data_IF_733606863068
#
_entry.id   IF_733606863068
#
_cell.length_a   1.000
_cell.length_b   1.000
_cell.length_c   1.000
_cell.angle_alpha   90.00
_cell.angle_beta   90.00
_cell.angle_gamma   90.00
#
_symmetry.space_group_name_H-M   'P 1'
#
loop_
_entity.id
_entity.type
_entity.pdbx_description
1 polymer ?
#
# COMPACT_ATOMS: atom_id res chain seq x y z
N UNK A 1 -17.76 -41.22 -0.99
CA UNK A 1 -17.14 -39.84 -0.52
C UNK A 1 -17.77 -39.27 0.30
N UNK A 2 -16.46 -39.26 1.55
CA UNK A 2 -17.13 -38.40 2.97
C UNK A 2 -16.20 -37.46 3.18
N UNK A 3 -16.48 -36.37 3.66
CA UNK A 3 -15.78 -35.34 3.60
C UNK A 3 -15.47 -34.83 5.07
N UNK A 4 -13.78 -34.81 5.40
CA UNK A 4 -13.67 -34.66 6.43
C UNK A 4 -13.69 -33.11 7.19
N UNK A 5 -14.63 -32.81 8.17
CA UNK A 5 -14.72 -32.01 8.71
C UNK A 5 -13.79 -31.85 10.02
N UNK A 6 -12.82 -30.95 9.54
CA UNK A 6 -11.71 -30.56 10.72
C UNK A 6 -12.43 -29.65 11.60
N UNK A 7 -12.36 -29.97 12.51
CA UNK A 7 -13.47 -28.96 13.68
C UNK A 7 -11.78 -28.60 14.70
N UNK A 8 -11.62 -27.19 14.00
CA UNK A 8 -10.92 -26.69 15.07
C UNK A 8 -11.39 -25.92 16.58
N UNK A 9 -11.27 -26.69 17.07
CA UNK A 9 -11.30 -26.09 18.90
C UNK A 9 -10.30 -24.48 19.44
N UNK A 10 -10.97 -23.58 19.88
CA UNK A 10 -9.59 -22.86 20.16
C UNK A 10 -9.78 -23.31 21.72
N UNK A 11 -8.35 -23.89 21.92
CA UNK A 11 -7.78 -23.83 23.57
C UNK A 11 -7.13 -22.16 23.78
N UNK A 12 -8.03 -21.78 24.64
CA UNK A 12 -7.52 -20.48 24.65
C UNK A 12 -7.18 -20.42 26.57
N UNK A 13 -5.72 -20.54 26.12
CA UNK A 13 -5.08 -20.65 27.57
C UNK A 13 -4.70 -18.94 27.58
N UNK A 14 -5.58 -17.70 28.25
CA UNK A 14 -5.01 -16.80 28.07
C UNK A 14 -3.68 -16.06 29.14
N UNK A 15 -2.97 -16.51 28.89
CA UNK A 15 -1.35 -16.76 29.97
C UNK A 15 0.02 -16.46 29.11
N UNK A 16 -0.08 -16.00 28.13
CA UNK A 16 0.96 -15.89 27.16
C UNK A 16 0.94 -14.13 26.52
N UNK A 17 1.96 -13.19 26.87
CA UNK A 17 1.26 -11.97 25.88
C UNK A 17 2.80 -12.15 24.95
N UNK A 18 2.66 -13.12 24.10
CA UNK A 18 3.54 -13.06 22.47
C UNK A 18 3.10 -13.98 21.93
N UNK A 19 2.17 -13.74 21.29
CA UNK A 19 1.31 -14.27 20.30
C UNK A 19 0.83 -13.06 19.92
N UNK A 20 1.60 -12.21 19.29
CA UNK A 20 1.32 -11.36 17.96
C UNK A 20 0.91 -11.81 17.16
N UNK A 21 -0.70 -12.20 16.61
CA UNK A 21 -1.16 -12.44 15.46
C UNK A 21 -0.77 -11.72 14.22
N UNK A 22 0.13 -11.94 13.42
CA UNK A 22 0.26 -11.27 12.34
C UNK A 22 -0.66 -10.34 11.64
N UNK A 23 -1.14 -8.91 11.40
CA UNK A 23 -2.14 -8.70 10.88
C UNK A 23 -2.57 -9.25 9.60
N UNK A 24 -3.86 -10.03 9.56
CA UNK A 24 -4.13 -10.58 8.31
C UNK A 24 -3.89 -9.84 6.94
N UNK A 25 -3.75 -8.42 7.10
CA UNK A 25 -3.07 -7.55 5.98
C UNK A 25 -0.96 -7.95 6.64
N UNK A 26 -0.42 -8.32 6.07
CA UNK A 26 1.15 -8.51 5.86
C UNK A 26 1.59 -6.97 6.56
N UNK A 27 2.21 -7.06 7.93
CA UNK A 27 2.96 -6.02 8.35
C UNK A 27 3.44 -5.53 7.33
N UNK A 28 3.63 -4.22 7.09
CA UNK A 28 4.16 -3.34 6.43
C UNK A 28 5.32 -3.54 7.04
N UNK A 29 6.54 -3.44 6.06
CA UNK A 29 8.03 -3.71 6.70
C UNK A 29 7.93 -2.30 7.36
N UNK A 30 8.33 -2.24 8.89
CA UNK A 30 8.45 -1.38 9.64
C UNK A 30 10.03 -1.09 10.29
N UNK A 31 9.80 0.28 8.98
CA UNK A 31 11.62 0.64 8.56
C UNK A 31 12.77 -0.90 8.70
N UNK A 32 13.00 -0.60 7.43
CA UNK A 32 14.18 -1.33 7.05
C UNK A 32 14.34 -1.73 5.62
N UNK A 33 13.28 -2.36 4.93
CA UNK A 33 13.39 -2.17 3.90
C UNK A 33 13.26 -0.86 3.06
N UNK A 34 14.81 -0.73 2.46
CA UNK A 34 14.68 0.80 1.54
C UNK A 34 13.80 0.63 0.50
N UNK A 35 12.43 1.25 0.78
CA UNK A 35 11.42 0.91 -0.71
C UNK A 35 11.02 2.38 -1.14
N UNK A 36 11.87 2.63 -2.73
CA UNK A 36 12.30 3.75 -2.70
C UNK A 36 11.37 4.40 -3.65
N UNK A 37 10.32 3.43 -4.10
CA UNK A 37 9.31 3.88 -4.98
C UNK A 37 8.47 4.44 -4.06
N UNK A 38 7.56 5.28 -4.41
CA UNK A 38 6.43 5.38 -3.53
C UNK A 38 5.10 6.42 -4.38
N UNK A 39 4.32 6.17 -4.36
CA UNK A 39 2.94 6.67 -5.02
C UNK A 39 2.28 7.55 -3.76
N UNK A 40 1.90 8.86 -4.18
CA UNK A 40 0.96 9.70 -3.70
C UNK A 40 0.12 10.47 -4.61
N UNK A 41 -0.83 10.63 -3.94
CA UNK A 41 -2.37 11.27 -4.42
C UNK A 41 -1.78 12.65 -3.42
N UNK A 42 -2.21 13.91 -4.17
CA UNK A 42 -2.28 15.09 -3.68
C UNK A 42 -3.41 15.68 -3.80
N UNK A 43 -3.82 16.96 -2.83
CA UNK A 43 -4.35 17.12 -2.92
C UNK A 43 -5.49 18.13 -4.01
N UNK A 44 -6.64 18.42 -4.52
CA UNK A 44 -7.13 19.16 -5.10
C UNK A 44 -6.10 20.12 -6.00
N UNK A 45 -5.82 21.50 -5.00
CA UNK A 45 -4.46 22.51 -5.35
C UNK A 45 -2.92 21.92 -5.61
N UNK A 46 -3.02 20.49 -5.59
CA UNK A 46 -1.60 19.83 -5.47
C UNK A 46 -1.01 20.38 -4.79
N UNK A 47 -1.15 21.02 -3.53
CA UNK A 47 -0.27 21.38 -2.35
C UNK A 47 0.40 20.80 -1.74
N UNK A 48 -0.45 19.99 -1.36
CA UNK A 48 -0.18 18.68 0.05
C UNK A 48 -0.59 17.46 -0.37
N UNK A 49 0.40 16.12 -0.05
CA UNK A 49 0.36 15.30 -0.15
C UNK A 49 -1.08 14.62 0.88
N UNK A 50 -2.15 14.11 0.04
CA UNK A 50 -2.89 14.15 0.60
C UNK A 50 -2.76 12.20 1.77
N UNK A 51 -2.79 11.34 0.59
CA UNK A 51 -2.52 9.81 0.58
C UNK A 51 -1.44 9.05 -0.01
N UNK A 52 -0.83 8.31 0.85
CA UNK A 52 0.58 7.43 0.09
C UNK A 52 -0.26 6.01 -0.34
N UNK A 53 -0.63 5.51 -1.78
CA UNK A 53 -1.38 4.70 -2.01
C UNK A 53 -0.61 3.19 -2.38
N UNK A 54 0.69 3.18 -2.34
CA UNK A 54 1.60 2.16 -2.51
C UNK A 54 3.40 2.65 -2.01
N UNK A 55 3.81 1.67 -1.38
CA UNK A 55 5.22 1.60 -1.20
C UNK A 55 5.73 0.58 -1.61
N UNK A 56 6.68 0.35 -2.46
CA UNK A 56 7.57 -0.56 -3.24
C UNK A 56 9.36 -0.72 -3.33
N UNK A 57 9.47 -1.41 -3.30
CA UNK A 57 11.48 -1.96 -3.42
C UNK A 57 11.24 -2.12 -5.27
N UNK A 58 10.13 -2.47 -5.95
CA UNK A 58 9.68 -3.05 -7.05
C UNK A 58 9.77 -1.57 -8.48
N UNK A 59 10.31 -1.33 -9.19
CA UNK A 59 9.72 -0.30 -10.06
C UNK A 59 8.53 -0.33 -10.80
N UNK A 60 8.65 -1.89 -10.84
CA UNK A 60 6.92 -2.27 -11.84
C UNK A 60 6.34 -2.68 -11.46
N UNK A 61 6.46 -2.86 -9.90
CA UNK A 61 5.19 -2.53 -8.72
C UNK A 61 4.37 -0.81 -8.82
N UNK A 62 5.77 -0.31 -8.41
CA UNK A 62 5.56 1.26 -8.14
C UNK A 62 4.79 2.03 -9.64
N UNK A 63 4.67 1.69 -10.62
CA UNK A 63 4.56 2.01 -12.04
C UNK A 63 3.03 1.58 -12.46
N UNK A 64 2.75 0.00 -11.70
CA UNK A 64 1.01 -0.23 -11.84
C UNK A 64 0.62 0.18 -11.05
N UNK A 65 0.43 0.56 -10.16
CA UNK A 65 -0.07 1.47 -8.93
C UNK A 65 0.27 2.89 -9.25
N UNK A 66 0.93 3.13 -9.65
CA UNK A 66 0.40 4.85 -9.97
C UNK A 66 -0.05 5.08 -11.62
N UNK A 67 -0.48 3.41 -12.27
CA UNK A 67 -1.78 3.74 -13.65
C UNK A 67 -3.02 3.07 -13.09
N UNK A 68 -2.65 2.87 -11.80
CA UNK A 68 -4.12 2.22 -11.68
C UNK A 68 -4.67 3.64 -10.77
N UNK A 69 -4.10 4.43 -9.59
CA UNK A 69 -4.26 5.34 -8.96
C UNK A 69 -4.57 6.72 -9.82
N UNK A 70 -4.38 6.65 -11.17
CA UNK A 70 -4.74 7.67 -11.99
C UNK A 70 -5.64 7.54 -13.04
N UNK A 71 -6.45 5.98 -12.69
CA UNK A 71 -7.75 5.84 -13.30
C UNK A 71 -8.87 5.61 -12.15
N UNK A 72 -8.40 5.40 -11.07
CA UNK A 72 -8.95 5.73 -9.84
C UNK A 72 -9.60 7.18 -9.28
N UNK A 73 -8.87 7.96 -9.43
CA UNK A 73 -8.99 9.33 -9.01
C UNK A 73 -8.49 10.12 -9.74
N UNK A 74 -9.66 10.55 -10.78
CA UNK A 74 -9.32 11.31 -11.97
C UNK A 74 -9.92 12.49 -11.43
N UNK A 75 -8.80 13.72 -11.67
CA UNK A 75 -9.07 15.09 -11.28
C UNK A 75 -8.18 14.95 -10.00
N UNK A 76 -7.10 14.00 -9.61
CA UNK A 76 -6.09 14.55 -8.55
C UNK A 76 -4.88 14.21 -9.10
N UNK A 77 -3.32 15.07 -8.81
CA UNK A 77 -2.49 14.81 -9.14
C UNK A 77 -2.23 13.66 -8.53
N UNK A 78 -1.09 12.86 -8.97
CA UNK A 78 -0.07 11.44 -8.92
C UNK A 78 1.08 12.11 -9.08
N UNK A 79 1.91 11.62 -7.91
CA UNK A 79 3.45 11.18 -8.36
C UNK A 79 4.11 10.32 -8.05
N UNK A 80 4.84 9.51 -8.80
CA UNK A 80 5.83 8.23 -8.37
C UNK A 80 6.58 8.99 -8.14
N UNK A 81 7.58 8.53 -7.02
CA UNK A 81 8.87 8.93 -6.37
C UNK A 81 10.20 7.49 -6.35
N UNK A 82 11.08 8.14 -6.38
CA UNK A 82 12.17 7.39 -6.18
C UNK A 82 13.19 7.96 -5.18
N UNK A 83 13.37 7.40 -4.52
CA UNK A 83 14.28 8.23 -3.23
C UNK A 83 14.22 9.60 -3.07
N UNK A 84 12.76 10.33 -2.88
CA UNK A 84 12.48 11.17 -2.51
C UNK A 84 12.22 12.46 -3.90
N UNK A 85 12.89 11.77 -5.21
CA UNK A 85 12.49 12.35 -6.49
C UNK A 85 11.40 12.04 -6.94
N UNK A 86 10.61 12.49 -7.46
CA UNK A 86 9.42 12.74 -8.59
C UNK A 86 10.21 12.08 -9.81
N UNK A 87 9.74 10.97 -10.19
CA UNK A 87 10.15 10.18 -11.62
C UNK A 87 9.34 10.31 -12.29
N UNK A 88 7.58 10.24 -12.00
CA UNK A 88 6.69 10.53 -12.81
C UNK A 88 5.54 11.10 -12.27
N UNK A 89 4.94 12.18 -13.16
CA UNK A 89 3.82 12.87 -12.75
C UNK A 89 2.26 12.64 -13.80
N UNK A 90 1.08 12.72 -13.20
CA UNK A 90 0.11 12.76 -13.66
C UNK A 90 -0.66 14.06 -13.37
N UNK A 91 -0.13 15.01 -13.90
CA UNK A 91 -1.43 16.14 -13.64
C UNK A 91 -2.78 16.06 -14.02
N UNK A 92 -3.67 15.54 -13.51
CA UNK A 92 -5.01 16.37 -13.68
C UNK A 92 -5.73 17.39 -14.16
N UNK A 93 -4.93 17.15 -16.09
CA UNK A 93 -5.37 18.50 -16.67
C UNK A 93 -7.03 18.67 -16.28
N UNK A 94 -7.25 20.16 -15.71
CA UNK A 94 -8.79 20.50 -16.07
C UNK A 94 -8.45 21.32 -17.45
N UNK A 95 -9.50 19.87 -18.08
CA UNK A 95 -10.17 20.52 -19.89
C UNK A 95 -11.76 21.30 -19.13
#
# INVERSE_FOLDING_TARGET
>A
MTSLAMKLSPNDDPSNPSGSTPPLFGRFPADGEDLPYKVEIWDEAAEAVIQVVAVTASPAIGYAAFYAATREFPGREITLRHDGRVISRWAARTH
#
